data_IF_035706017286
#
_entry.id   IF_035706017286
#
_cell.length_a   1.000
_cell.length_b   1.000
_cell.length_c   1.000
_cell.angle_alpha   90.00
_cell.angle_beta   90.00
_cell.angle_gamma   90.00
#
_symmetry.space_group_name_H-M   'P 1'
#
loop_
_entity.id
_entity.type
_entity.pdbx_description
1 polymer ?
#
# COMPACT_ATOMS: atom_id res chain seq x y z
N UNK A 1 3.97 17.10 15.95
CA UNK A 1 4.53 15.92 14.99
C UNK A 1 3.63 14.85 15.76
N UNK A 2 3.21 14.14 14.66
CA UNK A 2 2.47 13.10 14.79
C UNK A 2 3.24 12.28 14.60
N UNK A 3 2.92 10.94 15.26
CA UNK A 3 3.21 9.50 15.21
C UNK A 3 2.63 8.27 15.42
N UNK A 4 2.85 7.37 14.33
CA UNK A 4 1.73 6.35 14.37
C UNK A 4 2.11 5.81 14.57
N UNK A 5 2.12 5.23 15.53
CA UNK A 5 2.31 3.51 15.85
C UNK A 5 1.60 2.14 15.63
N UNK A 6 2.21 0.95 15.41
CA UNK A 6 1.47 0.01 14.64
C UNK A 6 1.85 -1.12 15.54
N UNK A 7 1.56 -2.26 15.87
CA UNK A 7 2.04 -3.77 16.51
C UNK A 7 3.79 -4.23 15.64
N UNK A 8 4.73 -4.01 16.35
CA UNK A 8 5.41 -4.40 15.56
C UNK A 8 5.29 -5.91 14.39
N UNK A 9 4.84 -6.71 14.97
CA UNK A 9 4.50 -8.27 14.35
C UNK A 9 3.91 -7.57 13.26
N UNK A 10 2.59 -7.00 13.38
CA UNK A 10 1.82 -6.72 11.99
C UNK A 10 2.78 -5.67 11.42
N UNK A 11 3.65 -5.02 11.42
CA UNK A 11 4.55 -4.56 10.65
C UNK A 11 5.58 -5.10 10.07
N UNK A 12 5.96 -5.98 10.98
CA UNK A 12 6.76 -7.36 9.93
C UNK A 12 6.18 -8.12 9.02
N UNK A 13 5.18 -8.25 9.55
CA UNK A 13 3.98 -9.15 8.45
C UNK A 13 4.03 -8.20 7.12
N UNK A 14 3.33 -6.90 7.06
CA UNK A 14 3.22 -6.13 6.16
C UNK A 14 4.61 -5.98 5.48
N UNK A 15 5.49 -5.62 5.96
CA UNK A 15 6.57 -5.74 5.35
C UNK A 15 7.39 -6.94 4.51
N UNK A 16 7.24 -8.14 5.09
CA UNK A 16 7.36 -9.00 4.24
C UNK A 16 6.18 -9.39 3.38
N UNK A 17 5.36 -9.23 3.09
CA UNK A 17 4.28 -9.58 2.36
C UNK A 17 4.40 -7.68 1.18
N UNK A 18 5.25 -7.18 1.35
CA UNK A 18 5.48 -6.09 0.53
C UNK A 18 5.72 -6.57 -0.99
N UNK A 19 5.02 -5.79 -2.02
CA UNK A 19 5.43 -6.05 -3.38
C UNK A 19 6.26 -4.83 -3.98
N UNK A 20 7.48 -5.55 -5.13
CA UNK A 20 8.07 -4.90 -5.79
C UNK A 20 7.93 -4.42 -6.59
N UNK A 21 7.09 -3.25 -7.21
CA UNK A 21 6.62 -2.38 -8.08
C UNK A 21 7.46 -2.69 -9.43
N UNK A 22 7.68 -3.29 -10.23
CA UNK A 22 8.39 -3.17 -11.60
C UNK A 22 7.92 -2.68 -12.97
N UNK A 23 6.60 -2.48 -12.93
CA UNK A 23 6.01 -2.28 -14.26
C UNK A 23 5.04 -1.03 -13.63
N UNK A 24 5.18 -0.26 -14.58
CA UNK A 24 4.40 1.28 -14.25
C UNK A 24 3.43 1.46 -15.66
N UNK A 25 4.02 1.11 -16.69
CA UNK A 25 3.15 1.39 -18.03
C UNK A 25 3.24 -0.13 -18.87
N UNK A 26 2.37 0.30 -19.77
CA UNK A 26 1.82 -0.78 -20.50
C UNK A 26 0.95 -0.21 -21.45
N UNK A 27 1.25 -1.24 -22.59
CA UNK A 27 0.07 -0.85 -23.76
C UNK A 27 -0.25 -2.10 -24.01
N UNK A 28 -0.77 -1.83 -25.42
CA UNK A 28 -2.54 -2.63 -26.17
C UNK A 28 -1.54 -3.74 -26.30
N UNK A 29 -0.32 -4.20 -26.64
CA UNK A 29 0.36 -5.71 -26.77
C UNK A 29 0.70 -5.93 -25.69
N UNK A 30 0.46 -5.91 -24.69
CA UNK A 30 1.29 -6.65 -23.00
C UNK A 30 0.11 -7.25 -22.49
N UNK A 31 0.20 -8.50 -22.59
CA UNK A 31 -0.55 -9.42 -22.13
C UNK A 31 -1.25 -8.72 -20.42
N UNK A 32 -2.12 -8.51 -20.14
CA UNK A 32 -2.59 -8.45 -18.81
C UNK A 32 -1.92 -9.26 -17.60
N UNK A 33 -2.04 -10.75 -18.10
CA UNK A 33 -1.64 -11.55 -17.40
C UNK A 33 -0.23 -11.10 -16.95
N UNK A 34 0.63 -10.52 -18.04
CA UNK A 34 2.13 -10.28 -17.89
C UNK A 34 2.41 -9.07 -17.00
N UNK A 35 1.49 -7.94 -17.57
CA UNK A 35 1.22 -6.67 -16.65
C UNK A 35 0.89 -6.77 -15.28
N UNK A 36 0.20 -7.33 -15.11
CA UNK A 36 -0.30 -8.02 -13.38
C UNK A 36 0.18 -9.27 -12.89
N UNK A 37 1.74 -8.91 -13.04
CA UNK A 37 2.53 -10.28 -12.28
C UNK A 37 3.34 -9.16 -10.98
N UNK A 38 3.04 -9.68 -9.92
CA UNK A 38 4.04 -9.25 -8.68
C UNK A 38 5.21 -10.16 -8.34
N UNK A 39 5.99 -8.79 -8.52
CA UNK A 39 7.39 -9.24 -7.80
C UNK A 39 7.36 -8.61 -6.01
N UNK A 40 8.15 -10.13 -5.51
CA UNK A 40 8.28 -9.97 -3.92
C UNK A 40 9.77 -9.37 -3.51
N UNK A 41 10.12 -10.14 -1.83
CA UNK A 41 11.53 -9.95 -2.32
C UNK A 41 12.31 -11.11 -3.42
N UNK A 42 13.55 -10.24 -3.31
CA UNK A 42 14.86 -11.09 -4.55
C UNK A 42 13.56 -11.10 -5.88
N UNK A 43 12.54 -10.51 -5.96
CA UNK A 43 12.42 -10.32 -7.67
C UNK A 43 11.74 -11.57 -7.75
N UNK A 44 11.24 -12.15 -6.41
CA UNK A 44 10.59 -13.50 -6.63
C UNK A 44 8.57 -13.51 -6.82
N UNK A 45 8.28 -14.36 -7.60
CA UNK A 45 6.47 -14.34 -7.66
C UNK A 45 5.77 -14.87 -6.47
N UNK A 46 6.57 -14.64 -5.37
CA UNK A 46 5.69 -15.39 -3.92
C UNK A 46 6.82 -14.68 -2.99
N UNK A 47 5.86 -13.91 -2.32
CA UNK A 47 6.51 -13.59 -0.82
C UNK A 47 7.49 -14.53 -0.26
N UNK A 48 8.29 -14.36 0.76
CA UNK A 48 9.38 -14.85 1.58
C UNK A 48 9.84 -14.69 2.92
N UNK A 49 9.55 -15.74 3.85
CA UNK A 49 9.72 -15.52 5.68
C UNK A 49 11.11 -14.97 5.66
N UNK A 50 12.22 -15.15 4.73
CA UNK A 50 13.66 -14.74 4.69
C UNK A 50 13.87 -13.51 4.46
N UNK A 51 12.58 -13.00 4.00
CA UNK A 51 12.92 -11.18 4.31
C UNK A 51 12.39 -10.75 5.93
N UNK A 52 11.75 -11.78 6.40
CA UNK A 52 12.22 -11.09 7.93
C UNK A 52 13.46 -10.80 8.74
N UNK A 53 14.47 -12.03 8.01
CA UNK A 53 15.85 -11.89 8.61
C UNK A 53 16.64 -10.79 8.22
N UNK A 54 15.92 -10.30 7.19
CA UNK A 54 16.68 -8.85 6.22
C UNK A 54 16.19 -7.95 7.05
N UNK A 55 14.57 -7.83 7.68
CA UNK A 55 14.06 -6.03 8.38
C UNK A 55 14.97 -6.25 9.74
N UNK A 56 15.13 -7.80 10.23
CA UNK A 56 15.69 -8.06 11.63
C UNK A 56 16.58 -7.52 11.46
N UNK A 57 17.38 -7.81 10.43
CA UNK A 57 18.87 -7.23 10.13
C UNK A 57 19.48 -5.68 9.96
N UNK A 58 18.38 -5.40 9.54
CA UNK A 58 18.29 -3.50 9.22
C UNK A 58 17.14 -2.82 10.23
N UNK A 59 17.34 -2.71 11.29
CA UNK A 59 16.18 -2.71 11.99
C UNK A 59 15.87 -0.79 12.42
N UNK A 60 15.97 -0.22 11.28
CA UNK A 60 15.90 1.27 10.80
C UNK A 60 13.84 1.49 10.98
N UNK A 61 13.50 0.07 10.59
CA UNK A 61 12.08 0.23 10.17
C UNK A 61 11.30 0.09 11.69
N UNK A 62 12.13 -0.38 13.25
CA UNK A 62 11.23 0.07 14.10
C UNK A 62 11.99 1.30 14.91
N UNK A 63 12.93 1.89 14.92
CA UNK A 63 13.77 2.70 15.19
C UNK A 63 12.98 4.28 15.32
N UNK A 64 11.31 4.10 15.66
CA UNK A 64 10.37 5.76 15.57
C UNK A 64 11.58 6.37 16.46
N UNK A 65 11.37 6.31 17.89
CA UNK A 65 11.76 7.13 19.09
C UNK A 65 13.11 7.53 19.04
N UNK A 66 14.14 6.94 18.74
CA UNK A 66 15.58 7.41 18.44
C UNK A 66 15.60 8.23 16.91
N UNK A 67 14.48 8.40 16.31
CA UNK A 67 14.69 9.50 15.37
C UNK A 67 13.93 10.83 15.60
N UNK A 68 12.71 10.39 16.63
CA UNK A 68 12.04 11.40 17.06
C UNK A 68 13.03 12.46 17.41
N UNK A 69 14.13 12.30 18.26
CA UNK A 69 15.07 13.42 18.87
C UNK A 69 16.13 13.76 17.90
N UNK A 70 15.98 13.80 16.77
CA UNK A 70 16.21 14.36 15.43
C UNK A 70 16.16 16.00 15.54
N UNK A 71 14.33 15.90 15.67
CA UNK A 71 13.72 16.98 15.45
C UNK A 71 14.17 18.01 16.88
N UNK A 72 14.42 19.16 16.44
CA UNK A 72 14.54 20.10 17.81
C UNK A 72 13.58 20.79 17.79
N UNK A 73 12.64 21.52 17.02
CA UNK A 73 11.66 21.91 17.02
C UNK A 73 10.08 21.45 17.74
N UNK A 74 10.57 19.76 18.19
CA UNK A 74 9.33 19.30 18.64
C UNK A 74 8.65 20.02 19.95
N UNK A 75 7.30 20.51 19.59
CA UNK A 75 6.80 21.60 20.49
C UNK A 75 5.93 20.20 21.15
N UNK A 76 5.24 19.30 20.39
CA UNK A 76 4.17 18.26 21.53
C UNK A 76 4.48 17.40 20.29
N UNK A 77 4.25 15.78 21.12
CA UNK A 77 4.33 14.97 20.01
C UNK A 77 3.14 13.97 20.03
N UNK A 78 2.00 13.79 19.05
CA UNK A 78 0.63 13.09 18.92
C UNK A 78 1.17 11.88 18.40
N UNK A 79 0.65 10.47 19.50
CA UNK A 79 0.80 9.33 19.51
C UNK A 79 -0.38 8.96 18.89
N UNK A 80 -0.49 8.36 17.68
CA UNK A 80 -1.92 7.38 17.13
C UNK A 80 -1.54 5.80 16.62
N UNK A 81 -2.49 5.13 17.25
CA UNK A 81 -2.24 4.00 16.91
C UNK A 81 -2.98 3.70 15.36
N UNK A 82 -2.25 2.96 14.32
CA UNK A 82 -2.64 2.33 13.49
C UNK A 82 -4.05 2.43 13.22
N UNK A 83 -4.70 1.58 14.24
CA UNK A 83 -6.38 1.33 14.52
C UNK A 83 -7.11 2.53 14.69
N UNK A 84 -6.23 4.11 14.83
CA UNK A 84 -7.14 4.92 14.83
C UNK A 84 -7.75 5.76 13.53
N UNK A 85 -6.48 5.29 12.28
CA UNK A 85 -6.86 5.88 11.05
C UNK A 85 -7.27 4.63 10.35
N UNK A 86 -7.47 3.94 10.75
CA UNK A 86 -8.45 2.41 9.79
C UNK A 86 -10.42 3.12 10.11
N UNK A 87 -10.73 2.66 8.72
CA UNK A 87 -12.08 2.52 8.52
C UNK A 87 -13.02 3.94 8.97
N UNK A 88 -13.95 3.70 9.71
CA UNK A 88 -15.15 4.64 9.99
C UNK A 88 -13.68 5.60 11.24
N UNK A 89 -12.94 5.35 11.80
CA UNK A 89 -12.19 5.82 13.10
C UNK A 89 -11.51 6.86 12.43
N UNK A 90 -10.94 6.70 11.05
CA UNK A 90 -9.61 7.25 10.02
C UNK A 90 -10.35 8.69 9.93
N UNK A 91 -11.39 9.15 9.64
CA UNK A 91 -12.35 10.22 9.24
C UNK A 91 -12.38 11.32 11.04
N UNK A 92 -12.63 10.57 11.77
CA UNK A 92 -13.06 11.61 13.33
C UNK A 92 -11.60 11.58 13.92
N UNK A 93 -10.79 10.65 13.75
CA UNK A 93 -9.23 11.06 13.81
C UNK A 93 -8.73 12.29 13.19
N UNK A 94 -8.89 12.23 12.30
CA UNK A 94 -8.21 13.35 10.76
C UNK A 94 -9.11 14.87 11.22
N UNK A 95 -10.96 14.69 11.75
CA UNK A 95 -11.06 15.63 12.30
C UNK A 95 -10.56 16.26 13.72
N UNK A 96 -10.11 15.49 14.19
CA UNK A 96 -9.97 15.79 15.95
C UNK A 96 -8.37 16.25 15.45
N UNK A 97 -7.76 15.86 15.08
CA UNK A 97 -6.38 16.53 14.65
C UNK A 97 -6.20 18.23 13.70
N UNK A 98 -7.17 18.08 13.26
CA UNK A 98 -7.22 18.89 12.62
C UNK A 98 -7.52 20.38 13.78
N UNK A 99 -8.52 19.61 14.59
CA UNK A 99 -8.49 21.13 15.59
C UNK A 99 -7.40 21.54 16.31
N UNK A 100 -6.59 20.06 16.59
CA UNK A 100 -5.12 20.22 17.31
C UNK A 100 -4.05 20.95 16.93
N UNK A 101 -4.12 20.21 16.04
CA UNK A 101 -2.76 21.23 14.25
C UNK A 101 -2.99 21.89 13.78
N UNK A 102 -4.26 22.75 14.22
CA UNK A 102 -4.87 24.18 12.92
C UNK A 102 -4.89 23.89 11.63
N UNK A 103 -4.88 22.32 11.27
CA UNK A 103 -4.99 22.14 9.50
C UNK A 103 -6.05 22.51 9.01
N UNK A 104 -6.81 22.74 7.91
CA UNK A 104 -7.74 22.22 7.48
C UNK A 104 -8.51 21.20 7.43
N UNK A 105 -9.97 21.50 8.07
CA UNK A 105 -10.95 20.21 8.52
C UNK A 105 -11.10 19.63 7.18
N UNK A 106 -10.78 18.26 7.41
CA UNK A 106 -11.21 17.31 6.22
C UNK A 106 -12.99 17.49 5.92
N UNK A 107 -13.41 17.85 4.45
CA UNK A 107 -14.38 18.39 4.32
C UNK A 107 -15.65 16.71 4.05
N UNK A 108 -16.61 16.84 4.63
CA UNK A 108 -17.39 15.66 4.48
C UNK A 108 -17.44 14.93 3.14
N UNK A 109 -17.31 15.90 2.30
CA UNK A 109 -17.62 14.85 0.83
C UNK A 109 -16.10 13.86 0.69
N UNK A 110 -15.37 14.13 1.59
CA UNK A 110 -13.98 13.29 1.36
C UNK A 110 -14.09 12.50 2.64
N UNK A 111 -15.02 11.89 3.45
CA UNK A 111 -15.36 11.04 4.64
C UNK A 111 -15.33 9.64 3.87
N UNK A 112 -16.16 9.38 2.88
CA UNK A 112 -16.05 7.98 1.92
C UNK A 112 -14.31 7.29 1.88
N UNK A 113 -13.57 8.66 1.35
CA UNK A 113 -11.96 8.61 1.34
C UNK A 113 -10.85 8.10 2.35
N UNK A 114 -11.77 8.73 3.48
CA UNK A 114 -10.92 8.38 4.63
C UNK A 114 -11.05 7.24 4.84
N UNK A 115 -12.58 6.38 5.12
CA UNK A 115 -13.27 4.95 5.81
C UNK A 115 -12.96 4.16 4.77
N UNK A 116 -12.90 4.24 3.29
CA UNK A 116 -12.52 3.27 2.61
C UNK A 116 -11.35 2.69 2.80
N UNK A 117 -11.61 1.22 3.65
CA UNK A 117 -10.24 0.49 3.71
C UNK A 117 -9.12 0.60 2.10
N UNK A 118 -7.98 0.46 2.96
CA UNK A 118 -6.56 0.38 2.02
C UNK A 118 -7.03 -1.08 1.82
N UNK A 119 -7.24 -1.62 0.38
CA UNK A 119 -6.83 -2.78 -0.30
C UNK A 119 -5.43 -2.95 0.07
N UNK A 120 -4.53 -3.08 1.59
CA UNK A 120 -3.38 -2.36 1.93
C UNK A 120 -2.28 -3.28 1.21
N UNK A 121 -2.74 -4.76 0.98
CA UNK A 121 -1.90 -5.90 0.57
C UNK A 121 -2.15 -6.03 -1.40
N UNK A 122 -2.40 -5.17 -1.51
CA UNK A 122 -3.05 -5.53 -3.56
C UNK A 122 -2.80 -3.61 -4.25
N UNK A 123 -2.78 -2.99 -3.09
CA UNK A 123 -2.23 -1.33 -3.63
C UNK A 123 -1.22 -1.16 -4.43
N UNK A 124 -0.27 -1.87 -3.97
CA UNK A 124 1.05 -1.71 -4.83
C UNK A 124 1.23 -2.29 -6.89
N UNK A 125 -0.14 -3.21 -6.77
CA UNK A 125 -0.15 -3.13 -8.35
C UNK A 125 -0.41 -2.29 -9.29
N UNK A 126 -1.39 -1.30 -8.10
CA UNK A 126 -2.03 0.02 -9.41
C UNK A 126 -1.18 1.36 -8.66
N UNK A 127 -1.38 2.28 -9.42
CA UNK A 127 -1.51 2.62 -10.33
C UNK A 127 -0.59 1.90 -11.51
N UNK A 128 -1.25 1.64 -12.34
CA UNK A 128 -0.31 1.48 -13.89
C UNK A 128 -1.45 2.55 -15.29
N UNK A 129 -0.11 3.02 -16.11
CA UNK A 129 -0.67 3.90 -17.61
C UNK A 129 -0.70 2.83 -18.78
N UNK A 130 -1.49 2.94 -18.85
CA UNK A 130 -1.59 2.42 -19.71
C UNK A 130 -1.62 3.46 -21.29
N UNK A 131 -0.58 3.36 -22.05
CA UNK A 131 -0.08 4.23 -22.64
C UNK A 131 -0.59 3.83 -24.28
N UNK A 132 -1.46 4.48 -25.29
CA UNK A 132 -2.26 4.49 -26.06
C UNK A 132 -1.28 5.19 -27.46
N UNK A 133 -0.73 4.77 -28.57
CA UNK A 133 -0.06 5.11 -29.55
C UNK A 133 -1.27 5.86 -30.84
N UNK A 134 -1.23 6.43 -30.91
CA UNK A 134 -2.42 7.10 -32.32
C UNK A 134 -2.36 6.40 -33.54
N UNK A 135 -3.22 5.46 -34.25
CA UNK A 135 -3.34 5.36 -35.02
C UNK A 135 -2.28 5.76 -36.33
N UNK A 136 -0.95 5.65 -36.23
CA UNK A 136 0.19 5.60 -37.57
C UNK A 136 0.94 4.92 -37.68
N UNK A 137 1.28 3.52 -37.55
CA UNK A 137 2.14 2.61 -37.35
C UNK A 137 2.10 1.70 -39.08
N UNK A 138 0.67 2.28 -40.21
CA UNK A 138 0.27 1.47 -41.42
C UNK A 138 0.67 2.12 -42.45
N UNK A 139 0.95 3.83 -42.24
CA UNK A 139 1.15 4.20 -43.37
C UNK A 139 2.23 5.40 -43.36
N UNK A 140 3.40 5.21 -44.13
CA UNK A 140 4.72 6.59 -44.51
C UNK A 140 3.94 7.63 -44.64
N UNK A 141 3.23 7.89 -43.65
CA UNK A 141 2.82 9.43 -43.89
C UNK A 141 3.02 9.68 -42.16
N UNK A 142 4.20 10.55 -41.55
CA UNK A 142 4.26 10.72 -40.23
C UNK A 142 3.11 12.12 -40.74
N UNK A 143 1.93 12.34 -40.00
CA UNK A 143 1.00 12.73 -39.33
C UNK A 143 1.47 12.71 -37.94
N UNK A 144 2.14 13.80 -37.02
CA UNK A 144 2.41 13.43 -36.26
C UNK A 144 1.82 14.24 -34.70
N UNK A 145 1.16 13.08 -34.31
CA UNK A 145 0.50 13.74 -32.74
C UNK A 145 1.80 13.74 -32.04
N UNK A 146 2.19 14.39 -31.48
CA UNK A 146 3.40 14.59 -30.95
C UNK A 146 3.95 13.79 -29.37
N UNK A 147 2.35 13.32 -28.95
CA UNK A 147 2.61 12.64 -27.67
C UNK A 147 1.23 11.27 -27.55
N UNK A 148 2.03 10.33 -26.92
CA UNK A 148 1.09 9.24 -26.69
C UNK A 148 -0.41 9.60 -26.31
N UNK A 149 -1.22 9.20 -26.08
CA UNK A 149 -2.82 9.11 -25.45
C UNK A 149 -2.39 8.30 -24.24
N UNK A 150 -2.20 8.64 -22.63
CA UNK A 150 -2.15 8.01 -21.22
C UNK A 150 -3.53 8.13 -20.28
N UNK A 151 -3.73 6.72 -20.19
CA UNK A 151 -4.94 6.01 -19.24
C UNK A 151 -4.06 5.64 -17.74
N UNK A 152 -4.51 6.54 -16.51
CA UNK A 152 -3.98 5.65 -15.46
C UNK A 152 -5.10 5.41 -14.95
N UNK A 153 -4.87 3.63 -14.97
CA UNK A 153 -5.32 2.75 -14.16
C UNK A 153 -5.32 3.07 -12.41
N UNK A 154 -6.21 3.24 -11.87
CA UNK A 154 -5.67 3.51 -9.83
C UNK A 154 -7.11 2.92 -9.42
N UNK A 155 -6.59 3.32 -8.02
CA UNK A 155 -7.50 2.82 -6.80
C UNK A 155 -8.14 4.30 -6.63
N UNK A 156 -9.75 4.61 -6.35
CA UNK A 156 -10.27 5.78 -6.26
C UNK A 156 -9.33 6.48 -5.28
N UNK A 157 -9.10 5.96 -3.93
CA UNK A 157 -8.29 6.67 -2.20
C UNK A 157 -7.28 7.56 -3.18
N UNK A 158 -6.23 6.86 -4.50
CA UNK A 158 -5.13 7.56 -4.66
C UNK A 158 -5.41 8.81 -5.79
N UNK A 159 -6.67 9.17 -5.67
CA UNK A 159 -7.40 10.57 -5.99
C UNK A 159 -6.44 11.87 -5.30
N UNK A 160 -6.35 11.78 -3.85
CA UNK A 160 -6.21 12.46 -2.73
C UNK A 160 -4.47 13.05 -2.92
N UNK A 161 -3.62 12.11 -4.17
CA UNK A 161 -2.31 12.04 -5.02
C UNK A 161 -2.33 13.14 -6.31
N UNK A 162 -3.12 13.05 -6.62
CA UNK A 162 -2.90 13.27 -8.23
C UNK A 162 -3.84 14.65 -7.96
N UNK A 163 -3.54 15.82 -9.41
CA UNK A 163 -3.61 16.79 -9.81
C UNK A 163 -5.18 16.54 -10.43
N UNK A 164 -6.36 16.71 -9.77
CA UNK A 164 -7.74 16.23 -10.72
C UNK A 164 -8.25 17.25 -11.63
N UNK A 165 -7.53 18.21 -11.28
CA UNK A 165 -8.19 19.60 -12.46
C UNK A 165 -8.37 19.34 -13.64
N UNK A 166 -6.84 18.30 -14.57
CA UNK A 166 -6.76 17.92 -15.77
C UNK A 166 -7.45 16.78 -16.16
N UNK A 167 -7.57 15.86 -15.03
CA UNK A 167 -8.15 14.25 -15.06
C UNK A 167 -9.64 14.27 -15.19
N UNK A 168 -10.01 12.82 -16.06
CA UNK A 168 -11.36 12.90 -15.66
C UNK A 168 -11.32 11.31 -15.27
N UNK A 169 -12.52 10.71 -15.09
CA UNK A 169 -12.66 9.57 -15.43
C UNK A 169 -13.75 8.94 -16.35
N UNK A 170 -13.09 8.21 -17.36
CA UNK A 170 -13.50 7.33 -18.59
C UNK A 170 -14.27 5.97 -18.09
N UNK A 171 -14.16 5.55 -16.91
CA UNK A 171 -14.78 3.78 -16.48
C UNK A 171 -16.26 3.70 -17.43
N UNK A 172 -16.86 5.04 -17.33
CA UNK A 172 -18.76 5.01 -18.15
C UNK A 172 -18.40 4.93 -19.64
N UNK A 173 -17.29 5.42 -20.08
CA UNK A 173 -16.90 5.68 -21.50
C UNK A 173 -16.47 3.92 -21.76
N UNK A 174 -15.97 3.33 -20.97
CA UNK A 174 -15.43 2.09 -21.38
C UNK A 174 -16.49 1.08 -20.98
N UNK A 175 -17.06 1.09 -20.52
CA UNK A 175 -17.76 0.04 -19.50
C UNK A 175 -19.47 0.60 -19.59
N UNK A 176 -20.26 -0.06 -20.45
CA UNK A 176 -21.65 0.04 -20.49
C UNK A 176 -22.28 -0.30 -19.15
N UNK A 177 -21.78 -1.27 -18.55
CA UNK A 177 -22.06 -2.28 -16.77
C UNK A 177 -20.82 -3.12 -16.90
N UNK A 178 -20.62 -2.81 -15.43
CA UNK A 178 -19.39 -3.55 -14.90
C UNK A 178 -20.15 -4.54 -13.53
N UNK A 179 -19.36 -5.63 -13.81
CA UNK A 179 -19.80 -6.63 -12.38
C UNK A 179 -19.07 -7.48 -11.68
N UNK A 180 -17.72 -6.77 -11.72
CA UNK A 180 -16.62 -6.64 -11.04
C UNK A 180 -17.13 -6.43 -9.19
N UNK A 181 -16.06 -7.29 -8.94
CA UNK A 181 -16.42 -7.13 -7.07
C UNK A 181 -15.82 -5.51 -6.37
N UNK A 182 -14.43 -4.61 -6.90
CA UNK A 182 -13.93 -3.72 -7.10
C UNK A 182 -14.26 -2.56 -7.81
N UNK A 183 -15.65 -2.58 -8.18
CA UNK A 183 -15.99 -1.30 -9.08
C UNK A 183 -16.08 -0.10 -8.75
N UNK A 184 -16.33 0.05 -7.56
CA UNK A 184 -16.61 1.79 -6.95
C UNK A 184 -14.96 1.90 -6.40
N UNK A 185 -13.94 1.25 -5.71
CA UNK A 185 -12.74 1.33 -5.96
C UNK A 185 -11.83 1.62 -7.29
N UNK A 186 -11.87 1.16 -8.46
CA UNK A 186 -11.24 1.75 -9.28
C UNK A 186 -11.39 2.75 -10.31
N UNK A 187 -10.37 3.47 -10.69
CA UNK A 187 -10.27 4.66 -11.78
C UNK A 187 -9.70 4.31 -12.96
N UNK A 188 -10.04 4.74 -14.49
CA UNK A 188 -9.69 5.12 -15.32
C UNK A 188 -9.36 6.58 -16.08
N UNK A 189 -8.06 7.20 -15.06
CA UNK A 189 -8.00 8.44 -15.62
C UNK A 189 -7.24 9.10 -16.31
N UNK A 190 -7.38 9.77 -17.57
CA UNK A 190 -6.97 10.30 -18.64
C UNK A 190 -7.13 12.02 -18.60
N UNK A 191 -6.41 12.81 -19.84
CA UNK A 191 -6.28 14.11 -19.37
C UNK A 191 -7.65 14.57 -20.66
N UNK A 192 -8.07 15.71 -20.09
CA UNK A 192 -9.25 16.18 -20.87
C UNK A 192 -9.10 15.94 -22.39
N UNK A 193 -7.81 16.60 -22.78
CA UNK A 193 -7.35 16.87 -24.18
C UNK A 193 -7.69 15.38 -25.62
N UNK A 194 -6.60 14.73 -24.44
CA UNK A 194 -6.42 12.73 -24.81
C UNK A 194 -8.29 12.31 -24.88
N UNK A 195 -8.52 12.71 -23.71
CA UNK A 195 -10.10 12.35 -24.10
C UNK A 195 -10.89 12.26 -25.31
N UNK A 196 -10.77 13.67 -25.99
CA UNK A 196 -11.64 13.94 -26.86
C UNK A 196 -10.61 13.32 -28.33
N UNK A 197 -9.30 12.82 -28.20
CA UNK A 197 -8.91 12.32 -29.35
C UNK A 197 -8.88 11.23 -29.27
N UNK A 198 -9.03 10.45 -28.43
CA UNK A 198 -9.27 8.77 -28.17
C UNK A 198 -10.56 9.00 -28.76
N UNK A 199 -11.44 9.55 -28.52
CA UNK A 199 -13.40 9.72 -28.73
C UNK A 199 -13.08 10.09 -30.35
N UNK A 200 -12.39 10.65 -31.03
CA UNK A 200 -12.45 10.76 -32.52
C UNK A 200 -11.90 9.57 -33.05
N UNK A 201 -11.34 8.81 -32.50
CA UNK A 201 -10.33 7.27 -33.00
C UNK A 201 -11.22 6.53 -32.41
N UNK A 202 -12.35 6.16 -33.43
CA UNK A 202 -13.06 4.84 -33.49
C UNK A 202 -12.32 3.37 -32.86
N UNK A 203 -11.48 3.29 -33.59
CA UNK A 203 -10.69 1.77 -33.80
C UNK A 203 -10.06 1.89 -32.52
N UNK A 204 -8.90 2.75 -32.46
CA UNK A 204 -8.12 2.52 -31.27
C UNK A 204 -9.13 2.74 -29.37
N UNK A 205 -10.03 3.49 -29.92
CA UNK A 205 -11.04 4.08 -28.70
C UNK A 205 -11.73 2.12 -28.36
N UNK A 206 -11.82 1.35 -29.46
CA UNK A 206 -12.81 -0.16 -29.58
C UNK A 206 -11.98 -1.03 -29.02
N UNK A 207 -10.21 -1.29 -29.40
CA UNK A 207 -9.19 -1.87 -28.88
C UNK A 207 -8.57 -1.29 -27.57
N UNK A 208 -9.01 -0.02 -27.03
CA UNK A 208 -8.72 -0.11 -25.68
C UNK A 208 -9.36 -0.27 -24.92
N UNK A 209 -10.88 -0.56 -25.20
CA UNK A 209 -12.20 -0.66 -24.43
C UNK A 209 -11.93 -2.37 -24.71
N UNK A 210 -11.82 -3.29 -25.69
CA UNK A 210 -11.68 -4.77 -25.98
C UNK A 210 -10.20 -4.82 -24.60
N UNK A 211 -9.24 -4.32 -24.69
CA UNK A 211 -8.11 -4.59 -23.48
C UNK A 211 -8.34 -4.29 -22.05
N UNK A 212 -9.64 -3.59 -21.94
CA UNK A 212 -9.63 -2.76 -20.44
C UNK A 212 -10.60 -3.95 -20.00
N UNK A 213 -11.74 -4.82 -20.77
CA UNK A 213 -11.94 -5.27 -19.70
C UNK A 213 -11.62 -6.49 -19.99
N UNK A 214 -10.47 -7.54 -20.78
CA UNK A 214 -9.98 -8.43 -20.36
C UNK A 214 -8.89 -7.81 -18.97
N UNK A 215 -8.32 -7.08 -19.39
CA UNK A 215 -7.81 -6.28 -18.24
C UNK A 215 -8.26 -6.64 -16.53
N UNK A 216 -9.38 -6.19 -16.64
CA UNK A 216 -10.29 -6.07 -15.30
C UNK A 216 -10.83 -7.34 -14.73
N UNK A 217 -10.68 -8.90 -16.17
CA UNK A 217 -11.07 -9.96 -15.46
C UNK A 217 -9.87 -10.41 -14.70
N UNK A 218 -8.69 -10.60 -15.74
CA UNK A 218 -7.87 -10.94 -14.96
C UNK A 218 -7.09 -9.96 -13.75
N UNK A 219 -7.26 -9.11 -13.74
CA UNK A 219 -6.94 -8.27 -12.05
C UNK A 219 -7.90 -8.71 -10.80
N UNK A 220 -9.03 -8.68 -11.12
CA UNK A 220 -10.22 -9.51 -10.20
C UNK A 220 -9.69 -10.82 -9.60
N UNK A 221 -9.18 -11.48 -10.39
CA UNK A 221 -8.74 -12.94 -10.22
C UNK A 221 -7.26 -12.72 -9.84
N UNK A 222 -6.66 -11.73 -10.20
CA UNK A 222 -5.09 -11.59 -9.43
C UNK A 222 -5.23 -11.28 -8.18
N UNK A 223 -6.36 -10.42 -7.83
CA UNK A 223 -6.72 -9.73 -6.57
C UNK A 223 -6.78 -10.80 -5.11
N UNK A 224 -7.51 -11.59 -6.44
CA UNK A 224 -7.90 -13.08 -5.25
C UNK A 224 -6.72 -14.14 -4.87
N UNK A 225 -6.11 -14.40 -5.86
CA UNK A 225 -4.92 -15.34 -5.89
C UNK A 225 -3.80 -14.26 -4.92
N UNK A 226 -3.06 -13.31 -5.26
CA UNK A 226 -2.18 -12.70 -4.24
C UNK A 226 -2.58 -12.59 -3.15
N UNK A 227 -3.95 -12.44 -2.78
CA UNK A 227 -4.57 -12.33 -1.35
C UNK A 227 -4.04 -13.94 -0.64
N UNK A 228 -4.19 -14.76 -1.31
CA UNK A 228 -3.76 -15.97 -0.67
C UNK A 228 -2.31 -16.86 -0.53
N UNK A 229 -1.85 -15.85 -1.10
CA UNK A 229 0.30 -16.02 -0.66
C UNK A 229 0.48 -15.05 0.34
N UNK A 230 -0.22 -14.44 0.74
CA UNK A 230 0.56 -13.45 1.72
C UNK A 230 0.51 -13.70 3.25
N UNK A 231 1.22 -14.32 3.66
CA UNK A 231 1.86 -14.09 5.27
C UNK A 231 0.38 -13.26 6.05
N UNK A 232 0.11 -14.22 7.25
CA UNK A 232 -0.56 -14.01 8.59
C UNK A 232 0.41 -13.27 9.37
N UNK A 233 -0.26 -12.34 10.56
CA UNK A 233 1.02 -12.60 12.01
C UNK A 233 1.48 -13.96 12.51
N UNK A 234 0.22 -14.75 12.34
CA UNK A 234 1.11 -16.01 12.78
C UNK A 234 1.87 -16.72 11.96
N UNK A 235 1.99 -17.07 10.91
CA UNK A 235 3.47 -17.53 10.16
C UNK A 235 4.46 -16.23 10.26
N UNK A 236 4.53 -15.29 10.78
CA UNK A 236 5.57 -14.52 11.49
C UNK A 236 6.11 -15.10 12.83
N UNK A 237 4.98 -15.22 13.58
CA UNK A 237 5.39 -15.53 14.96
C UNK A 237 6.06 -17.01 14.70
N UNK A 238 5.23 -18.36 14.10
CA UNK A 238 6.03 -19.24 13.85
C UNK A 238 7.44 -19.34 13.40
N UNK A 239 7.45 -18.33 12.17
CA UNK A 239 8.99 -18.40 11.23
C UNK A 239 9.62 -18.27 12.60
N UNK A 240 9.53 -16.85 13.95
CA UNK A 240 10.18 -16.49 14.81
C UNK A 240 10.46 -16.86 15.81
N UNK A 241 9.56 -18.41 16.00
CA UNK A 241 9.75 -19.52 17.14
C UNK A 241 10.93 -20.61 16.35
N UNK A 242 10.82 -20.56 15.38
CA UNK A 242 11.76 -21.57 14.62
C UNK A 242 12.88 -21.44 14.66
N UNK A 243 13.33 -19.82 13.88
CA UNK A 243 14.52 -19.23 13.94
C UNK A 243 14.96 -18.03 15.52
N UNK A 244 15.84 -18.80 15.97
CA UNK A 244 16.50 -18.16 17.77
C UNK A 244 17.03 -16.96 17.07
N UNK A 245 17.86 -16.90 16.05
CA UNK A 245 18.97 -16.04 15.79
C UNK A 245 17.49 -14.78 15.35
N UNK A 246 17.17 -15.26 14.22
CA UNK A 246 15.87 -13.44 14.42
C UNK A 246 14.87 -13.11 15.51
N UNK A 247 14.58 -14.33 16.02
CA UNK A 247 13.69 -13.51 17.65
C UNK A 247 14.74 -13.01 18.58
N UNK A 248 15.61 -13.46 18.88
CA UNK A 248 16.76 -12.65 19.77
C UNK A 248 17.10 -11.17 19.61
N UNK A 249 17.48 -11.38 17.66
CA UNK A 249 17.90 -10.05 17.21
C UNK A 249 16.63 -9.07 17.02
N UNK A 250 15.52 -9.67 16.81
CA UNK A 250 14.27 -8.57 17.18
C UNK A 250 13.79 -8.55 18.47
N UNK A 251 14.24 -9.63 19.37
CA UNK A 251 13.57 -9.20 20.64
C UNK A 251 14.57 -7.98 21.26
N UNK A 252 15.86 -8.06 20.98
CA UNK A 252 16.59 -6.84 21.36
C UNK A 252 16.38 -5.56 20.72
N UNK A 253 16.28 -5.44 19.48
CA UNK A 253 15.40 -4.02 18.76
C UNK A 253 14.24 -3.76 19.15
N UNK A 254 13.39 -4.69 19.22
CA UNK A 254 12.35 -3.86 19.98
C UNK A 254 12.14 -3.75 21.53
N UNK A 255 13.57 -3.92 22.13
CA UNK A 255 12.98 -3.27 23.85
C UNK A 255 13.46 -2.23 23.55
N UNK A 256 13.78 -0.88 23.44
CA UNK A 256 13.98 0.07 23.92
C UNK A 256 12.88 0.56 23.21
N UNK A 257 12.39 0.46 21.84
CA UNK A 257 11.29 1.13 21.38
C UNK A 257 9.81 0.66 21.75
N UNK A 258 9.23 -0.56 22.59
CA UNK A 258 8.73 -0.74 23.29
C UNK A 258 8.76 -0.21 25.13
N UNK A 259 9.26 -0.04 25.50
CA UNK A 259 10.39 0.40 26.77
C UNK A 259 9.81 1.87 26.89
N UNK A 260 10.05 2.94 25.79
CA UNK A 260 9.65 4.15 25.16
C UNK A 260 8.08 4.16 24.87
N UNK A 261 7.71 3.45 24.28
CA UNK A 261 6.34 3.69 24.28
C UNK A 261 5.41 3.21 24.86
N UNK A 262 5.65 1.80 26.10
CA UNK A 262 5.18 1.85 27.69
C UNK A 262 4.83 3.24 28.34
N UNK A 263 6.59 3.80 28.62
CA UNK A 263 6.42 5.38 29.11
C UNK A 263 5.35 6.23 28.98
N UNK A 264 5.15 6.37 27.49
CA UNK A 264 4.37 7.46 26.51
C UNK A 264 3.06 7.25 26.80
N UNK A 265 2.53 6.15 26.32
CA UNK A 265 1.33 5.46 25.82
C UNK A 265 1.11 3.68 26.17
N UNK A 266 1.05 3.79 27.46
CA UNK A 266 0.90 1.81 27.89
C UNK A 266 -0.05 1.11 27.47
N UNK A 267 -1.62 2.06 26.90
CA UNK A 267 -2.41 1.37 26.56
C UNK A 267 -2.37 0.90 25.29
N UNK A 268 -1.57 1.96 24.76
CA UNK A 268 -1.22 0.99 23.30
C UNK A 268 -1.09 -0.05 23.14
N UNK A 269 0.35 0.08 23.73
CA UNK A 269 1.08 -1.30 23.86
C UNK A 269 0.56 -2.50 24.43
N UNK A 270 -0.29 -2.18 25.17
CA UNK A 270 -1.33 -3.41 25.52
C UNK A 270 -2.46 -3.70 24.93
N UNK A 271 -2.64 -2.92 24.00
CA UNK A 271 -3.41 -3.03 22.41
C UNK A 271 -3.04 -4.38 21.25
N UNK A 272 -1.91 -4.35 21.32
CA UNK A 272 -0.46 -4.95 20.48
C UNK A 272 -0.69 -6.41 20.76
N UNK A 273 -1.86 -7.07 20.43
CA UNK A 273 -1.92 -8.85 20.48
C UNK A 273 -0.50 -9.58 19.81
N UNK A 274 -0.20 -9.32 18.56
CA UNK A 274 0.76 -9.97 18.06
C UNK A 274 2.26 -9.86 18.66
N UNK A 275 2.41 -8.39 19.73
CA UNK A 275 3.71 -8.09 19.91
C UNK A 275 3.60 -8.84 21.21
N UNK A 276 2.30 -8.75 22.51
CA UNK A 276 2.11 -9.96 23.75
C UNK A 276 2.67 -11.35 23.12
N UNK A 277 2.02 -11.70 22.19
CA UNK A 277 2.28 -13.39 21.71
C UNK A 277 3.87 -13.52 21.93
N UNK A 278 4.29 -12.68 20.94
CA UNK A 278 5.72 -12.41 20.94
C UNK A 278 6.84 -12.19 22.03
N UNK A 279 6.25 -11.31 23.10
CA UNK A 279 7.35 -11.35 24.36
C UNK A 279 6.75 -12.60 25.25
N UNK A 280 5.88 -13.34 24.92
CA UNK A 280 5.62 -14.47 25.78
C UNK A 280 6.16 -15.53 24.96
N UNK A 281 6.50 -15.67 23.95
CA UNK A 281 7.06 -16.84 23.04
C UNK A 281 8.61 -16.76 23.53
N UNK A 282 8.83 -15.26 23.43
CA UNK A 282 10.72 -15.22 23.85
C UNK A 282 10.94 -15.39 25.29
N UNK A 283 9.83 -15.27 26.35
CA UNK A 283 10.38 -16.04 27.61
C UNK A 283 10.34 -17.82 27.89
N UNK A 284 9.34 -18.10 27.19
CA UNK A 284 9.22 -19.49 27.07
C UNK A 284 10.35 -20.00 26.45
N UNK A 285 10.86 -19.52 25.33
CA UNK A 285 12.01 -20.26 24.89
C UNK A 285 13.15 -19.99 24.92
N UNK A 286 13.61 -18.61 25.16
CA UNK A 286 15.08 -17.88 25.45
C UNK A 286 15.50 -17.73 27.07
N UNK A 287 13.52 -17.81 27.98
CA UNK A 287 14.38 -17.33 29.30
C UNK A 287 14.19 -15.66 29.67
N UNK A 288 14.23 -15.19 30.63
CA UNK A 288 15.14 -14.14 31.17
C UNK A 288 16.13 -13.74 31.03
N UNK A 289 16.94 -13.69 29.23
CA UNK A 289 18.44 -13.73 29.72
C UNK A 289 18.66 -12.34 30.17
N UNK A 290 18.14 -11.64 30.86
CA UNK A 290 18.31 -10.54 31.52
C UNK A 290 18.98 -10.73 33.11
N UNK A 291 19.22 -11.49 33.68
CA UNK A 291 19.26 -12.19 35.09
C UNK A 291 21.00 -13.08 35.27
N UNK A 292 21.78 -12.64 34.45
CA UNK A 292 23.37 -13.33 34.18
C UNK A 292 24.51 -12.77 33.59
N UNK A 293 24.28 -11.34 33.37
CA UNK A 293 25.33 -10.56 32.96
C UNK A 293 25.11 -8.79 33.50
N UNK A 294 24.73 -9.07 34.60
CA UNK A 294 24.69 -7.41 35.57
C UNK A 294 25.53 -8.08 36.70
#
# INVERSE_FOLDING_TARGET
MVVLLRDPIERLKSLTNHIVKHITKIDLTLNPNEALVNKYYKMKDYPSLEKVDTIVDYPNYFDIFSKITYFKNITEVFILDTKDIVGNRCYTTFCNLSKKLNFQYPSENLKEIFITPFVSKVMDMLPLTLVLYPTNQYDNKKDIFTHPIEIIITFRKMMLYCNQEKLIDMKKDFFSKSNWDIQDEILFLIDKNDKNRLLSDSCLFLQTQQYLRKFMIVFENKIKEEKKKLFSENDILNYLRDNKQARIKLKNVLKHEINFTKKTNQKIVASWKYCQEFEKMCKELDGDIYEKDL
#
